data_IF_307184809199
#
_entry.id   IF_307184809199
#
_cell.length_a   1.000
_cell.length_b   1.000
_cell.length_c   1.000
_cell.angle_alpha   90.00
_cell.angle_beta   90.00
_cell.angle_gamma   90.00
#
_symmetry.space_group_name_H-M   'P 1'
#
loop_
_entity.id
_entity.type
_entity.pdbx_description
1 polymer ?
#
# COMPACT_ATOMS: atom_id res chain seq x y z
N UNK A 1 -22.94 16.63 16.74
CA UNK A 1 -22.26 15.63 16.55
C UNK A 1 -20.74 15.50 16.26
N UNK A 2 -19.84 14.53 16.99
CA UNK A 2 -18.85 14.40 16.41
C UNK A 2 -18.21 14.56 15.08
N UNK A 3 -17.11 15.34 14.55
CA UNK A 3 -16.09 15.49 13.36
C UNK A 3 -16.04 13.94 12.89
N UNK A 4 -16.58 13.81 10.99
CA UNK A 4 -16.37 12.78 10.51
C UNK A 4 -15.11 12.70 9.64
N UNK A 5 -14.18 12.01 10.75
CA UNK A 5 -12.32 12.07 10.37
C UNK A 5 -12.26 10.85 9.06
N UNK A 6 -13.17 10.51 8.39
CA UNK A 6 -13.51 9.67 7.15
C UNK A 6 -14.51 10.83 6.19
N UNK A 7 -14.13 11.98 6.26
CA UNK A 7 -14.82 12.62 5.00
C UNK A 7 -14.23 13.26 4.19
N UNK A 8 -13.80 12.88 2.75
CA UNK A 8 -12.79 12.77 1.99
C UNK A 8 -11.76 12.12 2.25
N UNK A 9 -11.28 11.39 3.17
CA UNK A 9 -10.30 10.41 3.62
C UNK A 9 -10.19 9.72 2.05
N UNK A 10 -8.75 8.49 1.81
CA UNK A 10 -8.62 7.73 0.83
C UNK A 10 -7.88 6.81 1.46
N UNK A 11 -8.47 5.05 1.12
CA UNK A 11 -7.79 4.22 1.41
C UNK A 11 -6.65 3.68 0.43
N UNK A 12 -5.57 3.43 0.35
CA UNK A 12 -4.79 3.09 -0.76
C UNK A 12 -4.31 1.47 -0.36
N UNK A 13 -4.82 0.96 0.41
CA UNK A 13 -4.08 -0.42 0.63
C UNK A 13 -5.54 -1.06 1.76
N UNK A 14 -6.49 -1.94 1.20
CA UNK A 14 -6.96 -2.80 2.32
C UNK A 14 -7.49 -3.90 0.74
N UNK A 15 -8.43 -5.15 1.79
CA UNK A 15 -8.54 -6.21 0.79
C UNK A 15 -10.05 -6.23 1.10
N UNK A 16 -10.55 -6.89 -0.15
CA UNK A 16 -11.76 -7.38 -0.07
C UNK A 16 -11.86 -8.74 -0.99
N UNK A 17 -13.25 -8.69 -1.49
CA UNK A 17 -13.62 -10.35 -1.59
C UNK A 17 -14.41 -10.36 -3.31
N UNK A 18 -14.69 -11.13 -4.17
CA UNK A 18 -13.95 -12.41 -4.25
C UNK A 18 -12.20 -12.33 -4.36
N UNK A 19 -11.66 -13.59 -3.39
CA UNK A 19 -10.30 -13.37 -3.25
C UNK A 19 -10.01 -15.35 -3.12
N UNK A 20 -9.19 -15.02 -3.32
CA UNK A 20 -8.66 -17.32 -2.62
C UNK A 20 -8.66 -17.27 -1.73
N UNK A 21 -8.70 -15.95 -0.78
CA UNK A 21 -8.64 -15.79 1.14
C UNK A 21 -9.61 -15.85 1.15
N UNK A 22 -10.22 -16.02 2.28
CA UNK A 22 -11.65 -15.13 2.77
C UNK A 22 -11.51 -14.13 2.69
N UNK A 23 -12.32 -13.40 2.43
CA UNK A 23 -12.83 -11.67 2.55
C UNK A 23 -13.82 -11.09 3.68
N UNK A 24 -14.00 -10.45 4.76
CA UNK A 24 -15.03 -10.09 5.77
C UNK A 24 -16.09 -9.67 4.40
N UNK A 25 -15.39 -9.04 3.75
CA UNK A 25 -16.76 -8.43 2.37
C UNK A 25 -16.35 -8.38 0.83
N UNK A 26 -17.68 -8.38 0.48
CA UNK A 26 -17.56 -7.78 -1.60
C UNK A 26 -16.57 -6.69 -1.45
N UNK A 27 -15.36 -6.40 -3.13
CA UNK A 27 -15.56 -5.06 -3.52
C UNK A 27 -16.34 -4.38 -3.47
N UNK A 28 -17.34 -5.07 -3.73
CA UNK A 28 -18.95 -3.88 -4.20
C UNK A 28 -19.80 -3.34 -2.40
N UNK A 29 -19.41 -3.95 -1.16
CA UNK A 29 -19.77 -3.72 -0.21
C UNK A 29 -18.72 -3.07 0.41
N UNK A 30 -17.45 -2.86 0.09
CA UNK A 30 -16.37 -1.82 0.19
C UNK A 30 -16.39 -0.83 0.16
N UNK A 31 -16.64 -0.74 -1.20
CA UNK A 31 -17.15 0.65 -2.18
C UNK A 31 -18.19 1.33 -1.50
N UNK A 32 -19.22 0.96 -1.39
CA UNK A 32 -20.23 1.40 -0.76
C UNK A 32 -20.39 1.90 0.71
N UNK A 33 -19.77 0.93 2.01
CA UNK A 33 -19.18 1.83 2.88
C UNK A 33 -18.51 2.35 3.06
N UNK A 34 -17.51 2.83 2.26
CA UNK A 34 -16.67 3.85 1.89
C UNK A 34 -16.95 5.53 1.73
N UNK A 35 -18.12 5.01 0.44
CA UNK A 35 -18.83 5.76 0.29
C UNK A 35 -19.86 6.64 1.16
N UNK A 36 -20.25 5.73 1.93
CA UNK A 36 -21.04 5.89 2.82
C UNK A 36 -20.70 7.13 3.92
N UNK A 37 -19.72 6.35 4.47
CA UNK A 37 -18.65 6.90 5.23
C UNK A 37 -18.08 8.48 4.80
N UNK A 38 -18.09 8.87 3.48
CA UNK A 38 -17.65 10.39 2.94
C UNK A 38 -16.11 10.16 2.50
N UNK A 39 -15.48 8.92 1.82
CA UNK A 39 -14.40 8.98 1.65
C UNK A 39 -14.50 9.05 -0.04
N UNK A 40 -13.71 9.92 -0.30
CA UNK A 40 -12.83 10.17 -1.57
C UNK A 40 -12.60 9.02 -2.37
N UNK A 41 -11.78 8.23 -1.97
CA UNK A 41 -11.38 6.89 -2.66
C UNK A 41 -10.89 5.97 -2.24
N UNK A 42 -10.56 4.88 -2.64
CA UNK A 42 -10.32 3.41 -1.87
C UNK A 42 -9.67 3.02 -3.41
N UNK A 43 -8.32 2.14 -2.96
CA UNK A 43 -7.47 1.72 -3.95
C UNK A 43 -7.52 0.22 -3.55
N UNK A 44 -7.99 -0.96 -4.12
CA UNK A 44 -8.02 -2.15 -3.65
C UNK A 44 -7.38 -3.04 -4.18
N UNK A 45 -6.98 -4.00 -3.37
CA UNK A 45 -5.63 -4.76 -2.93
C UNK A 45 -6.09 -6.49 -3.04
N UNK A 46 -5.88 -7.17 -4.08
CA UNK A 46 -5.57 -8.41 -4.14
C UNK A 46 -4.37 -9.14 -4.20
N UNK A 47 -3.90 -10.48 -3.36
CA UNK A 47 -2.55 -10.57 -3.73
C UNK A 47 -2.39 -11.82 -5.04
N UNK A 48 -3.60 -12.05 -5.51
CA UNK A 48 -3.87 -13.15 -6.68
C UNK A 48 -4.28 -12.66 -7.70
N UNK A 49 -5.00 -11.32 -7.66
CA UNK A 49 -4.95 -11.13 -8.88
C UNK A 49 -4.61 -9.57 -9.70
N UNK A 50 -5.24 -9.33 -10.86
CA UNK A 50 -5.14 -7.34 -10.83
C UNK A 50 -6.70 -7.51 -10.45
N UNK A 51 -6.39 -6.16 -9.56
CA UNK A 51 -8.03 -5.60 -9.26
C UNK A 51 -8.40 -4.51 -10.25
N UNK A 52 -7.59 -3.70 -11.03
CA UNK A 52 -8.03 -2.66 -11.90
C UNK A 52 -9.00 -2.84 -12.77
N UNK A 53 -9.07 -4.15 -13.22
CA UNK A 53 -10.45 -4.30 -13.97
C UNK A 53 -11.75 -4.18 -13.10
N UNK A 54 -11.50 -4.87 -12.08
CA UNK A 54 -12.76 -5.27 -10.95
C UNK A 54 -12.98 -3.74 -10.77
N UNK A 55 -11.78 -2.76 -10.42
CA UNK A 55 -12.09 -1.57 -9.90
C UNK A 55 -13.10 -0.74 -11.28
N UNK A 56 -12.94 -1.03 -12.65
CA UNK A 56 -13.68 -0.57 -13.21
C UNK A 56 -15.15 -1.06 -13.33
N UNK A 57 -15.24 -2.47 -12.85
CA UNK A 57 -16.60 -2.94 -13.22
C UNK A 57 -17.32 -2.24 -11.94
N UNK A 58 -16.67 -2.01 -11.12
CA UNK A 58 -17.47 -1.77 -9.60
C UNK A 58 -17.97 -0.35 -10.01
N UNK A 59 -16.74 0.99 -10.34
CA UNK A 59 -16.83 2.36 -10.49
C UNK A 59 -18.87 3.03 -11.34
N UNK A 60 -19.09 2.22 -12.11
CA UNK A 60 -20.68 2.44 -12.39
C UNK A 60 -22.04 2.05 -11.38
N UNK A 61 -21.01 1.06 -10.32
CA UNK A 61 -22.17 0.96 -9.22
C UNK A 61 -22.09 1.62 -8.53
N UNK A 62 -21.12 2.44 -8.34
CA UNK A 62 -20.86 3.04 -7.17
C UNK A 62 -20.71 4.54 -7.81
N UNK A 63 -21.63 5.86 -7.34
CA UNK A 63 -21.49 6.87 -7.21
C UNK A 63 -20.67 7.92 -5.91
N UNK A 64 -20.13 8.93 -6.74
CA UNK A 64 -19.74 9.50 -5.33
C UNK A 64 -18.64 8.96 -4.72
N UNK A 65 -17.55 8.22 -4.72
CA UNK A 65 -16.67 7.46 -4.34
C UNK A 65 -15.60 6.97 -5.83
N UNK A 66 -14.10 7.17 -5.30
CA UNK A 66 -13.12 6.66 -6.73
C UNK A 66 -13.12 5.47 -6.07
N UNK A 67 -12.82 4.21 -7.29
CA UNK A 67 -12.63 2.84 -7.08
C UNK A 67 -11.40 2.69 -8.47
N UNK A 68 -9.87 2.04 -7.13
CA UNK A 68 -8.86 2.10 -8.09
C UNK A 68 -8.54 0.62 -7.71
N UNK A 69 -7.65 0.22 -7.95
CA UNK A 69 -7.23 -1.17 -8.33
C UNK A 69 -5.63 -0.80 -8.65
N UNK A 70 -5.18 -2.05 -8.61
CA UNK A 70 -3.35 -2.64 -9.14
C UNK A 70 -3.23 -4.05 -9.09
N UNK A 71 -2.33 -4.34 -9.08
CA UNK A 71 -1.58 -5.67 -9.18
C UNK A 71 -0.15 -5.70 -8.25
N UNK A 72 -0.16 -6.83 -7.52
CA UNK A 72 0.95 -7.16 -6.81
C UNK A 72 1.46 -8.75 -7.55
N UNK A 73 3.02 -8.47 -7.70
CA UNK A 73 3.36 -9.09 -8.04
C UNK A 73 3.61 -10.70 -7.84
N UNK A 74 2.83 -11.48 -7.45
CA UNK A 74 2.87 -12.80 -6.81
C UNK A 74 2.89 -13.83 -7.45
N UNK A 75 3.19 -15.13 -7.51
CA UNK A 75 2.91 -16.43 -8.28
C UNK A 75 2.12 -16.43 -8.97
N UNK A 76 0.66 -16.03 -8.47
CA UNK A 76 -0.77 -16.30 -9.60
C UNK A 76 -0.59 -15.14 -10.51
N UNK A 77 -0.17 -14.04 -10.58
CA UNK A 77 -0.08 -13.38 -11.38
C UNK A 77 1.62 -13.54 -12.52
N UNK A 78 2.05 -14.59 -12.21
CA UNK A 78 3.34 -15.02 -12.77
C UNK A 78 4.79 -14.65 -12.13
N UNK A 79 4.21 -13.81 -10.76
CA UNK A 79 5.77 -13.24 -10.05
C UNK A 79 6.30 -11.79 -11.14
N UNK A 80 7.00 -11.54 -11.04
CA UNK A 80 8.24 -10.63 -11.60
C UNK A 80 7.73 -10.52 -13.04
N UNK A 81 6.71 -10.08 -13.40
CA UNK A 81 6.37 -10.69 -14.79
C UNK A 81 5.99 -9.42 -15.22
N UNK A 82 6.66 -8.80 -16.70
CA UNK A 82 6.63 -7.14 -17.33
C UNK A 82 5.08 -7.39 -17.76
N UNK A 83 4.94 -7.99 -18.52
CA UNK A 83 3.38 -8.32 -19.16
C UNK A 83 2.42 -8.18 -18.71
N UNK A 84 2.45 -8.67 -17.57
CA UNK A 84 0.90 -8.78 -16.12
C UNK A 84 0.85 -7.10 -15.99
N UNK A 85 2.42 -6.56 -15.84
CA UNK A 85 2.51 -5.40 -15.67
C UNK A 85 1.60 -4.04 -16.29
N UNK A 86 2.35 -4.36 -17.69
CA UNK A 86 1.89 -3.97 -19.27
C UNK A 86 0.10 -3.61 -18.90
N UNK A 87 -0.52 -4.79 -19.05
CA UNK A 87 -1.65 -5.34 -18.86
C UNK A 87 -2.47 -5.10 -17.63
N UNK A 88 -2.28 -4.76 -16.38
CA UNK A 88 -2.73 -3.94 -15.25
C UNK A 88 -2.90 -2.46 -15.71
N UNK A 89 -1.60 -1.73 -16.42
CA UNK A 89 -1.89 -0.34 -16.29
C UNK A 89 -2.57 -0.11 -17.55
N UNK A 90 -3.03 -1.00 -18.35
CA UNK A 90 -3.86 -0.67 -19.65
C UNK A 90 -5.41 -1.07 -19.30
N UNK A 91 -5.31 -1.74 -18.07
CA UNK A 91 -7.07 -2.00 -17.32
C UNK A 91 -6.91 -0.86 -16.00
N UNK A 92 -5.95 -0.03 -16.08
CA UNK A 92 -6.10 1.44 -15.20
C UNK A 92 -5.82 1.16 -13.84
N UNK A 93 -4.20 0.16 -13.69
CA UNK A 93 -3.78 0.22 -12.48
C UNK A 93 -3.15 1.33 -12.26
N UNK A 94 -3.88 1.34 -10.75
CA UNK A 94 -2.83 3.02 -10.60
C UNK A 94 -1.77 2.59 -9.20
N UNK A 95 -1.53 1.24 -9.05
CA UNK A 95 -0.59 0.80 -7.93
C UNK A 95 0.33 -0.69 -8.38
N UNK A 96 1.34 -0.60 -8.34
CA UNK A 96 1.93 -1.96 -8.46
C UNK A 96 2.76 -1.99 -7.44
N UNK A 97 2.40 -3.42 -6.47
CA UNK A 97 3.30 -3.59 -5.29
C UNK A 97 4.38 -5.18 -6.19
N UNK A 98 5.48 -4.94 -5.82
CA UNK A 98 6.34 -5.96 -5.37
C UNK A 98 5.69 -7.29 -5.08
N UNK A 99 6.84 -8.36 -4.95
CA UNK A 99 6.32 -9.37 -4.33
C UNK A 99 5.71 -9.42 -3.23
N UNK A 100 4.51 -9.81 -2.79
CA UNK A 100 4.08 -9.82 -1.25
C UNK A 100 3.84 -11.22 -0.54
N UNK A 101 3.29 -11.58 -0.71
CA UNK A 101 2.62 -12.87 0.34
C UNK A 101 3.66 -13.87 -0.32
N UNK A 102 4.50 -14.19 -1.55
CA UNK A 102 5.42 -14.65 -2.17
C UNK A 102 6.47 -13.94 -1.95
N UNK A 103 6.71 -13.04 -1.65
CA UNK A 103 8.21 -12.43 -1.50
C UNK A 103 9.16 -13.54 -0.91
N UNK A 104 10.64 -13.54 -1.02
CA UNK A 104 11.52 -14.62 -0.39
C UNK A 104 11.87 -13.96 0.98
N UNK A 105 12.04 -12.69 1.27
CA UNK A 105 12.30 -11.99 2.53
C UNK A 105 10.70 -12.28 3.78
N UNK A 106 9.42 -12.91 3.13
CA UNK A 106 8.45 -13.13 4.12
C UNK A 106 8.56 -14.17 4.38
N UNK A 107 8.62 -15.47 2.61
CA UNK A 107 8.96 -17.13 2.99
C UNK A 107 10.27 -17.28 4.03
N UNK A 108 11.07 -16.58 4.24
CA UNK A 108 12.30 -16.62 4.82
C UNK A 108 11.68 -16.46 6.24
N UNK A 109 11.23 -15.14 7.05
CA UNK A 109 10.65 -14.99 7.97
C UNK A 109 9.78 -16.06 8.84
N UNK A 110 8.49 -16.61 7.59
CA UNK A 110 8.05 -18.15 8.03
C UNK A 110 8.98 -19.06 7.90
N UNK A 111 10.18 -19.47 7.95
CA UNK A 111 10.63 -20.74 7.42
C UNK A 111 10.72 -21.41 6.42
N UNK A 112 10.18 -20.95 5.13
CA UNK A 112 9.65 -21.65 3.84
C UNK A 112 10.42 -21.43 3.16
N UNK A 113 10.86 -22.23 2.19
CA UNK A 113 11.32 -22.60 1.16
C UNK A 113 11.44 -21.59 -0.15
N UNK A 114 12.18 -20.90 -0.86
CA UNK A 114 11.75 -20.37 -2.02
C UNK A 114 11.46 -19.07 -1.82
N UNK A 115 9.97 -18.57 -2.88
CA UNK A 115 9.53 -17.02 -2.76
C UNK A 115 10.53 -16.35 -3.75
N UNK A 116 9.44 -15.20 -4.12
CA UNK A 116 9.72 -14.64 -5.28
C UNK A 116 11.21 -13.68 -4.53
N UNK A 117 12.76 -13.36 -5.42
CA UNK A 117 13.57 -12.19 -5.34
C UNK A 117 13.52 -11.64 -6.25
N UNK A 118 13.73 -10.44 -6.06
CA UNK A 118 14.29 -9.18 -6.70
C UNK A 118 15.68 -9.10 -7.35
N UNK A 119 15.91 -10.09 -6.22
CA UNK A 119 17.88 -10.30 -6.47
C UNK A 119 18.18 -11.34 -7.40
N UNK A 120 19.27 -11.06 -8.27
CA UNK A 120 19.78 -12.20 -8.81
C UNK A 120 20.68 -12.96 -7.98
N UNK A 121 21.69 -13.98 -8.35
CA UNK A 121 22.69 -14.51 -7.77
C UNK A 121 24.35 -13.37 -7.36
N UNK A 122 24.47 -12.43 -8.01
CA UNK A 122 25.03 -11.13 -7.68
C UNK A 122 24.96 -9.94 -7.15
N UNK A 123 23.58 -10.31 -6.35
CA UNK A 123 22.83 -9.13 -5.36
C UNK A 123 22.61 -8.20 -6.06
N UNK A 124 22.34 -8.16 -7.64
CA UNK A 124 21.86 -6.95 -8.34
C UNK A 124 20.41 -7.23 -8.61
N UNK A 125 19.25 -5.81 -8.90
CA UNK A 125 18.05 -6.51 -9.20
C UNK A 125 18.19 -7.43 -10.77
N UNK A 126 17.14 -8.08 -10.39
CA UNK A 126 16.97 -8.81 -11.43
C UNK A 126 16.56 -8.24 -12.65
N UNK A 127 16.27 -8.95 -14.38
CA UNK A 127 16.54 -8.76 -15.77
C UNK A 127 14.54 -7.94 -15.49
N UNK A 128 14.02 -8.79 -15.13
CA UNK A 128 12.46 -8.66 -14.94
C UNK A 128 11.92 -7.02 -14.17
N UNK A 129 13.16 -7.21 -13.08
CA UNK A 129 12.70 -5.95 -12.38
C UNK A 129 12.59 -4.77 -12.89
N UNK A 130 14.17 -4.42 -13.94
CA UNK A 130 14.63 -3.62 -14.49
C UNK A 130 13.33 -3.42 -15.87
N UNK A 131 12.83 -4.44 -16.04
CA UNK A 131 12.19 -4.14 -17.39
C UNK A 131 10.73 -3.82 -16.78
N UNK A 132 9.91 -4.01 -15.46
CA UNK A 132 9.17 -3.57 -15.27
C UNK A 132 9.33 -2.21 -14.57
N UNK A 133 10.92 -1.79 -13.97
CA UNK A 133 10.76 0.19 -13.39
C UNK A 133 10.90 0.85 -15.20
N UNK A 134 11.64 -0.13 -16.24
CA UNK A 134 11.37 0.88 -17.26
C UNK A 134 9.73 1.09 -17.82
N UNK A 135 8.95 -0.04 -17.75
CA UNK A 135 7.65 -0.09 -17.90
C UNK A 135 7.02 1.44 -16.98
N UNK A 136 7.47 1.11 -15.87
CA UNK A 136 6.91 1.92 -14.54
C UNK A 136 7.20 3.15 -15.02
N UNK A 137 8.39 3.52 -15.31
CA UNK A 137 9.22 5.23 -15.81
C UNK A 137 8.37 5.85 -16.55
N UNK A 138 7.47 5.43 -17.27
CA UNK A 138 6.35 6.04 -18.48
C UNK A 138 5.26 5.82 -18.17
N UNK A 139 5.03 5.70 -16.98
CA UNK A 139 3.18 5.79 -16.51
C UNK A 139 2.97 6.63 -15.09
N UNK A 140 2.39 7.24 -14.78
CA UNK A 140 1.84 7.68 -13.48
C UNK A 140 1.50 7.15 -12.46
N UNK A 141 1.78 5.89 -11.90
CA UNK A 141 1.60 5.14 -11.57
C UNK A 141 2.47 4.65 -9.94
N UNK A 142 1.71 4.39 -9.18
CA UNK A 142 2.75 4.18 -6.97
C UNK A 142 3.20 2.91 -7.68
N UNK A 143 4.64 3.04 -7.85
CA UNK A 143 5.57 1.89 -7.68
C UNK A 143 5.30 1.40 -5.76
N UNK A 144 5.11 -0.11 -5.58
CA UNK A 144 5.33 -0.19 -3.98
C UNK A 144 6.00 -1.44 -3.73
N UNK A 145 7.11 -1.38 -2.52
CA UNK A 145 8.07 -2.24 -2.02
C UNK A 145 7.57 -3.64 -1.93
N UNK A 146 6.04 -3.92 -1.45
CA UNK A 146 5.45 -5.01 -0.98
C UNK A 146 6.34 -5.41 0.32
N UNK A 147 6.51 -6.86 0.06
CA UNK A 147 7.31 -7.17 1.08
C UNK A 147 8.63 -7.64 0.91
N UNK A 148 9.17 -7.32 0.54
CA UNK A 148 10.65 -7.08 0.08
C UNK A 148 11.35 -6.49 1.31
N UNK A 149 12.59 -7.20 2.17
CA UNK A 149 13.45 -6.75 2.92
C UNK A 149 14.36 -5.20 2.52
N UNK A 150 14.56 -4.73 3.68
CA UNK A 150 15.10 -3.24 3.79
C UNK A 150 16.10 -3.09 2.55
N UNK A 151 16.65 -4.10 2.21
CA UNK A 151 17.88 -4.01 1.64
C UNK A 151 17.60 -3.68 0.08
N UNK A 152 16.42 -4.67 -0.08
CA UNK A 152 15.93 -5.12 -1.42
C UNK A 152 15.17 -3.86 -1.42
N UNK A 153 14.20 -3.29 -0.85
CA UNK A 153 13.52 -1.63 -0.76
C UNK A 153 14.32 -0.79 -1.24
N UNK A 154 15.62 -0.31 -0.69
CA UNK A 154 16.31 0.44 -0.77
C UNK A 154 17.21 0.17 -2.19
N UNK A 155 17.45 -1.09 -3.03
CA UNK A 155 18.35 -1.07 -3.90
C UNK A 155 17.32 -0.79 -5.07
N UNK A 156 16.26 -0.89 -4.97
CA UNK A 156 15.08 -0.91 -5.72
C UNK A 156 14.72 0.43 -6.18
N UNK A 157 13.95 1.55 -4.38
CA UNK A 157 14.23 2.76 -4.81
C UNK A 157 14.94 3.49 -5.69
N UNK A 158 16.60 3.51 -5.12
CA UNK A 158 17.77 3.90 -5.88
C UNK A 158 17.70 3.55 -7.26
N UNK A 159 16.94 2.65 -8.03
CA UNK A 159 16.98 2.30 -9.21
C UNK A 159 15.76 2.42 -9.94
N UNK A 160 14.44 2.60 -9.27
CA UNK A 160 13.79 3.22 -9.69
C UNK A 160 13.55 5.40 -9.47
N UNK A 161 14.52 5.79 -8.61
CA UNK A 161 14.49 7.09 -8.67
C UNK A 161 15.32 7.33 -9.77
N UNK A 162 16.53 6.79 -10.06
CA UNK A 162 17.13 7.25 -11.47
C UNK A 162 16.36 6.66 -12.71
N UNK A 163 15.34 6.09 -13.00
CA UNK A 163 14.64 6.19 -13.96
C UNK A 163 13.68 7.02 -13.90
N UNK A 164 13.82 8.06 -12.44
CA UNK A 164 12.40 9.24 -12.37
C UNK A 164 11.25 8.94 -11.99
N UNK A 165 10.87 7.81 -11.48
CA UNK A 165 10.13 6.98 -11.12
C UNK A 165 9.67 8.10 -9.61
N UNK A 166 8.32 8.85 -9.58
CA UNK A 166 8.18 10.29 -8.54
C UNK A 166 7.50 9.04 -7.56
N UNK A 167 6.98 8.62 -7.98
CA UNK A 167 5.15 8.05 -6.25
C UNK A 167 5.76 6.20 -5.80
N UNK A 168 6.60 6.54 -5.09
CA UNK A 168 7.44 5.12 -4.90
C UNK A 168 6.92 5.24 -3.13
N UNK A 169 6.05 3.97 -2.27
CA UNK A 169 6.12 4.07 -1.19
C UNK A 169 6.39 2.75 -1.25
N UNK A 170 6.94 2.73 0.30
CA UNK A 170 7.06 1.71 1.12
C UNK A 170 6.41 1.32 1.92
N UNK A 171 5.81 0.13 1.65
CA UNK A 171 5.02 -0.78 1.90
C UNK A 171 5.22 -1.37 3.38
N UNK A 172 4.65 -1.21 4.00
CA UNK A 172 4.13 -2.09 5.80
C UNK A 172 6.02 -1.54 6.45
N UNK A 173 6.36 -0.51 6.50
CA UNK A 173 8.02 -0.26 7.04
C UNK A 173 8.17 -0.94 8.60
N UNK A 174 6.96 -1.07 9.44
CA UNK A 174 7.46 -1.43 10.42
C UNK A 174 6.93 -3.24 10.26
N UNK A 175 6.45 -3.68 9.36
CA UNK A 175 6.42 -5.12 9.55
C UNK A 175 7.36 -6.40 10.19
N UNK A 176 7.06 -6.80 10.57
CA UNK A 176 7.17 -8.30 11.81
C UNK A 176 8.94 -8.74 10.54
N UNK A 177 8.66 -8.60 9.36
CA UNK A 177 9.86 -9.16 9.05
C UNK A 177 10.28 -8.05 7.58
N UNK A 178 9.85 -6.81 8.16
CA UNK A 178 10.66 -5.87 7.04
C UNK A 178 11.45 -5.05 8.58
N UNK A 179 10.77 -4.64 9.40
CA UNK A 179 11.13 -3.26 10.35
C UNK A 179 12.63 -2.73 10.25
N UNK A 180 12.11 -1.74 9.05
CA UNK A 180 12.55 -0.91 8.62
C UNK A 180 13.36 0.29 9.70
N UNK A 181 14.59 0.62 9.99
CA UNK A 181 14.88 1.76 10.81
C UNK A 181 14.71 2.86 10.35
N UNK A 182 14.04 3.77 11.71
CA UNK A 182 13.84 5.32 11.61
C UNK A 182 14.91 5.55 10.73
N UNK A 183 15.96 5.83 11.14
CA UNK A 183 17.20 6.33 10.39
C UNK A 183 17.23 5.94 8.70
N UNK A 184 17.21 4.83 8.79
CA UNK A 184 16.84 4.17 7.04
C UNK A 184 15.41 5.32 6.35
N UNK A 185 14.11 5.29 7.26
CA UNK A 185 13.01 5.84 6.75
C UNK A 185 13.09 7.35 6.81
N UNK A 186 14.10 7.77 7.76
CA UNK A 186 14.33 9.40 7.39
C UNK A 186 14.95 9.79 6.22
N UNK A 187 16.14 8.80 5.76
CA UNK A 187 17.06 9.04 4.95
C UNK A 187 15.92 8.95 3.38
N UNK A 188 15.32 8.25 3.35
CA UNK A 188 14.18 7.77 2.28
C UNK A 188 13.41 8.89 1.99
N UNK A 189 12.16 9.41 3.50
CA UNK A 189 11.56 10.27 3.46
C UNK A 189 12.25 11.98 3.08
N UNK A 190 13.51 11.82 3.26
CA UNK A 190 14.43 12.95 2.60
C UNK A 190 14.77 13.23 0.84
N UNK A 191 13.82 12.07 0.38
CA UNK A 191 14.24 11.76 -1.15
C UNK A 191 12.65 12.04 -1.48
N UNK A 192 11.84 12.24 -0.48
CA UNK A 192 10.26 12.41 -1.03
C UNK A 192 9.84 10.64 -1.65
N UNK A 193 10.51 9.64 -0.75
CA UNK A 193 9.76 8.58 -0.94
C UNK A 193 8.71 8.36 0.62
N UNK A 194 7.65 7.60 0.25
CA UNK A 194 6.64 8.00 1.14
C UNK A 194 6.47 6.07 1.98
N UNK A 195 5.77 6.19 3.15
CA UNK A 195 5.60 5.01 3.57
C UNK A 195 4.13 4.95 3.94
N UNK A 196 3.38 4.01 3.60
CA UNK A 196 2.15 3.24 3.66
C UNK A 196 2.60 2.43 5.33
N UNK A 197 1.53 3.08 6.43
CA UNK A 197 1.52 3.36 7.40
C UNK A 197 -0.09 2.52 7.82
N UNK A 198 0.30 1.22 7.79
CA UNK A 198 -0.99 0.17 7.91
C UNK A 198 -1.47 0.18 9.40
N UNK A 199 -2.42 0.26 9.47
CA UNK A 199 -3.09 -0.60 11.13
C UNK A 199 -1.92 -1.43 11.70
N UNK A 200 -1.34 -0.99 12.87
CA UNK A 200 -0.62 -1.86 13.70
C UNK A 200 -1.59 -3.14 13.92
N UNK A 201 -1.76 -4.65 13.40
CA UNK A 201 -1.85 -5.46 14.64
C UNK A 201 -1.20 -6.50 14.86
N UNK A 202 -1.51 -7.26 15.97
CA UNK A 202 -0.27 -8.40 16.44
C UNK A 202 -0.18 -9.25 15.35
N UNK A 203 -0.46 -9.16 14.27
CA UNK A 203 -0.49 -10.42 13.30
C UNK A 203 0.95 -9.56 12.05
N UNK A 204 0.53 -8.46 12.18
CA UNK A 204 1.64 -7.40 11.12
C UNK A 204 2.99 -6.43 11.92
N UNK A 205 2.32 -6.08 12.99
CA UNK A 205 3.39 -5.14 13.40
C UNK A 205 3.79 -5.45 15.06
N UNK A 206 5.01 -5.34 15.45
CA UNK A 206 5.34 -5.63 16.67
C UNK A 206 4.99 -4.04 17.31
N UNK A 207 4.61 -3.03 16.73
CA UNK A 207 4.49 -1.86 17.50
C UNK A 207 2.88 -1.45 18.02
N UNK A 208 2.98 -1.01 19.32
CA UNK A 208 1.53 -0.37 19.46
C UNK A 208 1.55 1.05 19.00
N UNK A 209 0.66 1.35 18.90
CA UNK A 209 -0.34 2.89 18.51
C UNK A 209 0.78 4.17 18.82
N UNK A 210 1.03 4.13 20.19
CA UNK A 210 2.07 4.80 20.80
C UNK A 210 3.76 4.98 19.84
N UNK A 211 4.01 3.88 19.58
CA UNK A 211 5.20 3.34 19.18
C UNK A 211 5.13 3.67 17.67
N UNK A 212 3.92 3.66 16.64
CA UNK A 212 3.44 3.66 15.02
C UNK A 212 3.36 5.44 15.17
N UNK A 213 3.08 6.13 16.19
CA UNK A 213 2.54 7.65 16.39
C UNK A 213 3.88 8.10 16.86
N UNK A 214 5.14 7.60 17.70
CA UNK A 214 6.35 8.18 18.07
C UNK A 214 7.20 8.21 16.13
N UNK A 215 7.24 6.92 15.87
CA UNK A 215 8.12 6.71 14.90
C UNK A 215 7.31 7.87 13.22
N UNK A 216 6.34 8.15 13.20
CA UNK A 216 5.62 8.91 12.14
C UNK A 216 6.08 10.30 12.67
N UNK A 217 5.59 10.99 13.65
CA UNK A 217 6.47 11.92 14.26
C UNK A 217 8.03 12.06 14.02
N UNK A 218 9.11 10.98 14.20
CA UNK A 218 10.19 11.41 13.81
C UNK A 218 10.63 11.06 12.68
N UNK A 219 10.11 10.25 11.74
CA UNK A 219 9.46 10.44 10.58
C UNK A 219 9.52 11.25 9.21
N UNK A 220 7.85 12.06 9.81
CA UNK A 220 7.59 12.74 9.48
C UNK A 220 5.79 12.23 8.66
N UNK A 221 5.09 13.28 9.16
CA UNK A 221 3.72 13.69 8.61
C UNK A 221 3.43 13.60 7.18
N UNK A 222 4.29 14.22 6.79
CA UNK A 222 4.67 14.47 5.19
C UNK A 222 4.79 13.40 4.27
N UNK A 223 5.56 12.81 4.89
CA UNK A 223 5.92 11.24 4.18
C UNK A 223 4.79 10.09 4.02
N UNK A 224 4.31 10.10 5.38
CA UNK A 224 3.83 9.51 5.86
C UNK A 224 2.11 9.40 5.18
N UNK A 225 1.69 7.96 4.49
CA UNK A 225 0.02 7.65 4.63
C UNK A 225 -0.10 6.63 5.07
N UNK A 226 -1.80 7.09 6.00
CA UNK A 226 -2.33 6.42 6.53
C UNK A 226 -3.40 5.09 5.87
N UNK A 227 -3.07 4.00 6.11
CA UNK A 227 -3.83 2.94 5.39
C UNK A 227 -5.01 2.15 6.15
N UNK A 228 -5.60 0.94 5.63
CA UNK A 228 -6.13 0.00 7.06
C UNK A 228 -5.07 -1.12 6.92
N UNK A 229 -5.36 -1.67 5.98
CA UNK A 229 -4.82 -3.25 5.52
C UNK A 229 -5.89 -4.29 5.96
N UNK A 230 -6.85 -3.81 6.02
CA UNK A 230 -7.96 -4.50 6.70
C UNK A 230 -8.51 -5.04 5.54
N UNK A 231 -9.53 -6.23 5.80
CA UNK A 231 -10.60 -7.32 4.85
C UNK A 231 -10.17 -8.49 5.08
N UNK A 232 -9.74 -9.08 5.96
CA UNK A 232 -9.26 -10.01 6.42
C UNK A 232 -10.56 -10.66 7.71
N UNK A 233 -11.20 -11.47 7.81
CA UNK A 233 -12.21 -12.00 8.68
C UNK A 233 -12.24 -11.83 10.56
N UNK A 234 -10.89 -11.66 10.61
CA UNK A 234 -10.60 -11.31 12.05
C UNK A 234 -10.20 -9.98 12.45
N UNK A 235 -10.28 -8.99 11.28
CA UNK A 235 -10.05 -7.56 11.75
C UNK A 235 -11.55 -6.81 11.30
N UNK A 236 -11.47 -5.17 11.98
CA UNK A 236 -12.83 -4.69 11.57
C UNK A 236 -13.25 -4.67 9.91
N UNK A 237 -14.05 -4.15 9.96
CA UNK A 237 -14.30 -3.75 8.50
C UNK A 237 -13.30 -2.38 7.71
N UNK A 238 -12.76 -2.72 6.69
CA UNK A 238 -11.61 -1.72 6.10
C UNK A 238 -12.14 0.33 6.84
N UNK A 239 -13.04 0.49 6.70
CA UNK A 239 -13.56 1.84 6.62
C UNK A 239 -13.61 1.99 8.73
N UNK A 240 -14.59 1.06 8.91
CA UNK A 240 -14.02 1.47 10.89
C UNK A 240 -13.03 0.92 11.31
N UNK A 241 -12.14 0.14 10.93
CA UNK A 241 -10.35 -0.07 10.47
C UNK A 241 -9.98 1.49 10.42
N UNK A 242 -9.62 1.72 9.49
CA UNK A 242 -9.24 3.31 9.22
C UNK A 242 -10.13 4.50 10.17
N UNK A 243 -11.15 3.89 10.59
CA UNK A 243 -11.83 5.34 11.61
C UNK A 243 -11.60 5.30 12.90
N UNK A 244 -11.15 3.57 13.46
CA UNK A 244 -10.45 3.88 14.46
C UNK A 244 -9.11 3.64 14.78
N UNK A 245 -8.17 3.75 13.62
CA UNK A 245 -7.19 4.10 13.57
C UNK A 245 -6.62 5.48 13.67
N UNK A 246 -7.31 6.53 12.51
CA UNK A 246 -7.55 8.02 12.63
C UNK A 246 -7.73 8.52 14.31
N UNK A 247 -8.95 7.47 15.15
CA UNK A 247 -9.49 7.90 16.26
C UNK A 247 -7.86 7.79 17.43
N UNK A 248 -7.33 7.18 17.22
CA UNK A 248 -5.86 6.18 17.96
C UNK A 248 -5.20 7.75 17.65
N UNK A 249 -4.47 8.04 16.32
CA UNK A 249 -4.08 8.85 16.59
C UNK A 249 -4.24 10.72 16.95
N UNK A 250 -5.96 10.77 17.09
CA UNK A 250 -5.93 12.60 17.70
C UNK A 250 -5.98 12.45 19.34
N UNK A 251 -6.72 11.12 19.54
CA UNK A 251 -6.02 10.40 21.38
C UNK A 251 -4.73 10.79 21.32
N UNK A 252 -3.89 10.27 20.89
CA UNK A 252 -2.60 10.59 20.70
C UNK A 252 -1.40 12.08 20.21
N UNK A 253 -2.56 13.03 20.50
CA UNK A 253 -2.28 14.15 20.00
C UNK A 253 -1.62 14.49 18.76
N UNK A 254 -2.41 13.97 17.69
CA UNK A 254 -2.08 14.34 16.19
C UNK A 254 -3.44 15.35 15.74
N UNK A 255 -2.82 16.58 15.57
CA UNK A 255 -3.53 17.67 15.01
C UNK A 255 -4.49 16.88 13.68
N UNK A 256 -5.77 17.97 13.63
CA UNK A 256 -6.36 17.81 12.07
C UNK A 256 -5.55 17.87 11.03
N UNK A 257 -4.75 18.86 11.13
CA UNK A 257 -4.07 19.33 10.08
C UNK A 257 -2.59 17.84 9.53
N UNK A 258 -2.33 17.34 11.20
CA UNK A 258 -1.47 16.05 10.29
C UNK A 258 -2.31 14.93 9.92
N UNK A 259 -3.48 14.61 10.61
CA UNK A 259 -4.64 13.99 10.07
C UNK A 259 -4.57 14.03 8.80
N UNK A 260 -4.98 15.28 8.26
CA UNK A 260 -5.39 15.99 7.06
C UNK A 260 -4.66 14.87 5.96
N UNK A 261 -3.31 15.46 6.30
CA UNK A 261 -1.84 15.54 5.60
C UNK A 261 -1.70 13.77 5.60
N UNK A 262 -1.61 12.74 6.03
CA UNK A 262 -1.45 11.54 6.04
C UNK A 262 -2.74 11.01 5.15
N UNK A 263 -4.19 11.19 5.49
CA UNK A 263 -5.15 10.39 5.60
C UNK A 263 -5.99 11.31 3.72
N UNK A 264 -5.47 12.03 3.72
CA UNK A 264 -6.14 13.16 2.64
C UNK A 264 -5.25 13.40 1.18
N UNK A 265 -4.05 15.01 1.92
CA UNK A 265 -3.08 15.11 1.09
C UNK A 265 -2.30 14.12 0.59
N UNK A 266 -1.61 13.21 1.35
CA UNK A 266 -0.37 12.73 0.66
C UNK A 266 -1.26 11.11 -0.50
N UNK A 267 -2.31 10.61 -0.18
CA UNK A 267 -2.81 9.72 -0.88
C UNK A 267 -3.38 10.46 -2.08
N UNK A 268 -3.86 11.51 -1.91
CA UNK A 268 -4.68 12.68 -3.06
C UNK A 268 -3.43 12.72 -4.06
N UNK A 269 -2.74 13.03 -3.49
CA UNK A 269 -1.20 13.09 -4.84
C UNK A 269 -0.68 11.93 -5.19
N UNK A 270 -0.46 11.10 -4.35
CA UNK A 270 -0.38 10.16 -5.34
C UNK A 270 -1.52 9.25 -6.52
N UNK A 271 -2.43 9.85 -6.50
CA UNK A 271 -3.80 9.07 -7.38
C UNK A 271 -3.85 10.06 -7.90
N UNK A 272 -3.33 11.19 -7.89
CA UNK A 272 -3.80 12.57 -8.80
C UNK A 272 -4.62 13.05 -9.07
N UNK A 273 -5.53 13.20 -7.88
CA UNK A 273 -7.08 13.76 -7.09
C UNK A 273 -6.71 15.21 -6.71
N UNK A 274 -7.43 16.20 -7.45
CA UNK A 274 -7.33 17.70 -6.74
C UNK A 274 -8.46 17.55 -5.68
#
# INVERSE_FOLDING_TARGET
MGKNYLEGAIDLHFHAGPDVRERKLTYVEAALQARDAGMKAILIKSHSTITADIASLIQPLVKDILVFGGIALNYPVGGLNPVAVETALKLGARQVWMPTLDAANQYRYEKKRGGISILNRKRSLTKEVMEILEILSKHDVILSTGHLSQNESILLVREAEKRGIKKILVTHPDHFFIQMPVKVQKELARKGIFFDRCFPTRRTSPLTMEQMAKRIREVGVASSILTSDFGQPENPFPVEGLRSYIQQFIQLGFSDQEIDQMARINPSRFLNLS
#
